data_IF_767121596430
#
_entry.id   IF_767121596430
#
_cell.length_a   1.000
_cell.length_b   1.000
_cell.length_c   1.000
_cell.angle_alpha   90.00
_cell.angle_beta   90.00
_cell.angle_gamma   90.00
#
_symmetry.space_group_name_H-M   'P 1'
#
loop_
_entity.id
_entity.type
_entity.pdbx_description
1 polymer ?
#
# COMPACT_ATOMS: atom_id res chain seq x y z
N UNK A 1 -5.30 -11.37 3.66
CA UNK A 1 -5.24 -10.42 4.96
C UNK A 1 -6.57 -10.21 5.76
N UNK A 2 -7.13 -11.26 6.56
CA UNK A 2 -8.38 -11.20 7.21
C UNK A 2 -8.17 -12.43 8.51
N UNK A 3 -7.27 -12.64 8.93
CA UNK A 3 -6.78 -13.57 10.00
C UNK A 3 -6.85 -13.46 11.04
N UNK A 4 -6.19 -12.35 11.17
CA UNK A 4 -5.67 -11.52 12.33
C UNK A 4 -7.23 -10.99 13.12
N UNK A 5 -8.18 -10.23 12.17
CA UNK A 5 -9.51 -9.09 11.89
C UNK A 5 -10.18 -10.41 12.96
N UNK A 6 -10.32 -11.77 11.80
CA UNK A 6 -11.18 -13.00 11.95
C UNK A 6 -10.78 -13.66 13.56
N UNK A 7 -9.89 -13.25 13.90
CA UNK A 7 -9.70 -14.41 15.03
C UNK A 7 -9.96 -13.58 16.50
N UNK A 8 -9.37 -12.14 16.35
CA UNK A 8 -9.69 -11.07 17.16
C UNK A 8 -11.14 -10.79 17.30
N UNK A 9 -12.33 -10.68 16.13
CA UNK A 9 -13.17 -10.58 16.04
C UNK A 9 -13.71 -11.76 16.55
N UNK A 10 -13.57 -13.04 16.32
CA UNK A 10 -14.00 -14.19 17.15
C UNK A 10 -13.83 -14.68 18.77
N UNK A 11 -12.81 -13.73 18.67
CA UNK A 11 -12.89 -13.87 20.75
C UNK A 11 -13.46 -12.48 21.46
N UNK A 12 -13.85 -11.26 20.88
CA UNK A 12 -14.70 -10.47 20.94
C UNK A 12 -15.61 -10.47 21.07
N UNK A 13 -16.04 -11.37 20.03
CA UNK A 13 -17.91 -11.65 20.02
C UNK A 13 -17.94 -13.07 21.36
N UNK A 14 -17.05 -13.91 21.24
CA UNK A 14 -17.10 -14.77 22.26
C UNK A 14 -17.55 -13.96 24.08
N UNK A 15 -16.58 -12.43 24.22
CA UNK A 15 -16.53 -11.90 25.31
C UNK A 15 -17.92 -11.37 25.15
N UNK A 16 -18.73 -10.43 24.29
CA UNK A 16 -19.77 -9.91 23.80
C UNK A 16 -21.39 -11.22 24.14
N UNK A 17 -20.97 -12.10 23.45
CA UNK A 17 -22.20 -13.37 23.73
C UNK A 17 -22.22 -13.60 25.50
N UNK A 18 -21.41 -13.43 26.20
CA UNK A 18 -21.08 -13.96 27.79
C UNK A 18 -21.35 -12.67 28.29
N UNK A 19 -21.22 -11.63 28.28
CA UNK A 19 -21.82 -10.53 29.12
C UNK A 19 -23.09 -10.24 28.26
N UNK A 20 -23.99 -10.14 27.14
CA UNK A 20 -25.20 -10.43 26.93
C UNK A 20 -26.28 -11.20 27.08
N UNK A 21 -25.50 -12.68 27.91
CA UNK A 21 -26.16 -13.76 29.15
C UNK A 21 -26.08 -12.96 30.32
N UNK A 22 -25.12 -12.84 30.49
CA UNK A 22 -25.31 -12.11 31.99
C UNK A 22 -26.27 -11.18 32.13
N UNK A 23 -26.01 -10.22 31.27
CA UNK A 23 -27.18 -8.62 31.64
C UNK A 23 -28.75 -9.26 30.95
N UNK A 24 -29.12 -10.28 30.14
CA UNK A 24 -29.89 -10.96 30.44
C UNK A 24 -30.64 -12.21 31.22
N UNK A 25 -29.63 -12.21 32.39
CA UNK A 25 -29.92 -12.72 33.98
C UNK A 25 -30.48 -11.60 34.95
N UNK A 26 -30.00 -10.65 34.38
CA UNK A 26 -29.98 -9.42 35.40
C UNK A 26 -30.84 -8.18 35.51
N UNK A 27 -31.63 -7.92 33.95
CA UNK A 27 -32.56 -7.16 33.76
C UNK A 27 -33.57 -7.86 32.98
N UNK A 28 -34.72 -7.03 33.86
CA UNK A 28 -36.19 -7.65 33.68
C UNK A 28 -36.86 -6.88 32.43
N UNK A 29 -36.54 -5.49 32.35
CA UNK A 29 -36.98 -4.29 31.50
C UNK A 29 -36.38 -4.29 30.03
N UNK A 30 -37.17 -4.46 28.60
CA UNK A 30 -36.64 -4.39 27.41
C UNK A 30 -35.57 -3.16 27.07
N UNK A 31 -35.91 -1.87 27.58
CA UNK A 31 -35.79 -0.31 27.49
C UNK A 31 -34.23 -0.57 28.02
N UNK A 32 -33.80 -1.52 29.38
CA UNK A 32 -32.33 -1.26 30.04
C UNK A 32 -31.38 -2.31 29.20
N UNK A 33 -32.12 -3.26 28.79
CA UNK A 33 -31.40 -4.31 27.99
C UNK A 33 -30.97 -3.59 26.62
N UNK A 34 -32.04 -2.97 26.08
CA UNK A 34 -31.46 -1.90 25.04
C UNK A 34 -30.40 -0.68 24.72
N UNK A 35 -30.75 -0.28 26.29
CA UNK A 35 -29.43 0.49 26.12
C UNK A 35 -27.93 0.17 26.32
N UNK A 36 -27.97 -1.09 27.63
CA UNK A 36 -26.33 -1.86 27.97
C UNK A 36 -26.14 -2.42 26.63
N UNK A 37 -27.34 -2.77 25.62
CA UNK A 37 -26.47 -3.59 24.75
C UNK A 37 -25.80 -2.21 23.32
N UNK A 38 -26.63 -1.33 23.34
CA UNK A 38 -26.22 0.24 22.62
C UNK A 38 -24.67 0.67 23.30
N UNK A 39 -24.79 0.47 24.41
CA UNK A 39 -23.33 1.19 25.13
C UNK A 39 -22.36 -0.20 25.33
N UNK A 40 -22.90 -1.05 24.84
CA UNK A 40 -21.79 -2.41 24.53
C UNK A 40 -21.20 -1.57 23.03
N UNK A 41 -22.57 -1.81 22.35
CA UNK A 41 -21.93 -1.48 20.69
C UNK A 41 -21.66 -0.77 20.34
N UNK A 42 -21.24 0.53 20.84
CA UNK A 42 -20.96 1.76 20.59
C UNK A 42 -19.30 1.79 21.47
N UNK A 43 -19.28 1.04 22.38
CA UNK A 43 -18.00 0.79 22.89
C UNK A 43 -16.96 -0.04 22.01
N UNK A 44 -17.29 -0.91 21.38
CA UNK A 44 -16.83 -1.91 20.39
C UNK A 44 -16.76 -1.15 19.25
N UNK A 45 -17.13 -0.21 18.53
CA UNK A 45 -17.17 0.62 17.94
C UNK A 45 -16.07 1.82 18.15
N UNK A 46 -15.84 2.19 19.20
CA UNK A 46 -14.56 2.57 19.43
C UNK A 46 -13.59 2.01 19.76
N UNK A 47 -13.27 0.91 19.68
CA UNK A 47 -11.94 -0.15 20.35
C UNK A 47 -11.70 -0.63 19.00
N UNK A 48 -12.78 -0.72 18.12
CA UNK A 48 -12.11 -0.99 16.62
C UNK A 48 -11.66 -0.22 15.88
N UNK A 49 -11.86 1.22 16.17
CA UNK A 49 -11.56 2.44 15.75
C UNK A 49 -10.71 2.86 15.65
N UNK A 50 -10.18 2.26 17.38
CA UNK A 50 -8.44 2.54 18.01
C UNK A 50 -7.68 1.55 17.50
N UNK A 51 -8.27 0.19 17.38
CA UNK A 51 -6.98 -0.36 16.51
C UNK A 51 -6.43 -0.24 15.04
N UNK A 52 -7.55 0.28 14.39
CA UNK A 52 -7.35 0.66 12.89
C UNK A 52 -6.65 1.56 13.19
N UNK A 53 -6.74 2.98 13.95
CA UNK A 53 -5.85 3.70 13.75
C UNK A 53 -4.23 3.51 14.36
N UNK A 54 -4.13 2.43 15.29
CA UNK A 54 -2.66 1.98 15.78
C UNK A 54 -1.86 1.52 14.76
N UNK A 55 -3.18 0.54 13.93
CA UNK A 55 -2.82 -0.38 12.70
C UNK A 55 -2.16 0.62 11.72
N UNK A 56 -3.27 1.93 11.17
CA UNK A 56 -2.36 2.61 10.42
C UNK A 56 -1.46 3.54 10.38
N UNK A 57 -1.42 3.70 11.73
CA UNK A 57 -0.42 4.41 12.07
C UNK A 57 1.46 4.03 12.31
N UNK A 58 1.33 2.42 12.21
CA UNK A 58 2.75 1.97 12.17
C UNK A 58 2.42 1.45 10.66
N UNK A 59 1.54 1.08 9.73
CA UNK A 59 1.90 1.15 8.35
C UNK A 59 1.99 2.78 7.64
N UNK A 60 1.77 3.68 8.59
CA UNK A 60 2.12 4.72 8.16
C UNK A 60 3.59 5.39 8.42
N UNK A 61 3.88 4.92 9.47
CA UNK A 61 5.67 4.85 10.21
C UNK A 61 6.47 4.24 9.10
N UNK A 62 5.88 2.88 9.12
CA UNK A 62 6.75 2.36 7.94
C UNK A 62 6.98 2.52 6.75
N UNK A 63 6.12 3.33 6.07
CA UNK A 63 5.94 4.32 4.95
C UNK A 63 6.95 5.17 4.84
N UNK A 64 6.97 6.21 6.06
CA UNK A 64 7.23 7.23 6.43
C UNK A 64 8.71 7.20 6.76
N UNK A 65 9.42 5.94 6.73
CA UNK A 65 10.80 5.70 7.19
C UNK A 65 11.70 5.72 6.11
N UNK A 66 11.26 6.18 5.04
CA UNK A 66 11.98 5.94 3.59
C UNK A 66 13.33 7.12 3.70
N UNK A 67 14.00 6.44 3.72
CA UNK A 67 15.43 7.34 3.61
C UNK A 67 15.71 7.88 2.26
N UNK A 68 16.70 9.25 2.18
CA UNK A 68 17.16 9.37 1.27
C UNK A 68 17.29 8.41 0.02
N UNK A 69 18.13 7.57 0.72
CA UNK A 69 18.25 6.31 -0.55
C UNK A 69 16.76 5.24 -1.08
N UNK A 70 15.52 5.07 -0.27
CA UNK A 70 14.85 4.66 -0.81
C UNK A 70 13.88 5.20 -1.97
N UNK A 71 13.97 6.67 -2.05
CA UNK A 71 13.51 7.67 -2.58
C UNK A 71 14.22 7.70 -3.93
N UNK A 72 15.77 7.33 -4.02
CA UNK A 72 16.03 7.59 -4.94
C UNK A 72 16.37 6.20 -5.41
N UNK A 73 16.29 4.95 -4.96
CA UNK A 73 16.84 3.74 -5.42
C UNK A 73 16.49 3.52 -7.07
N UNK A 74 15.24 3.65 -7.55
CA UNK A 74 14.86 3.72 -8.86
C UNK A 74 15.35 4.48 -9.94
N UNK A 75 15.81 5.74 -9.65
CA UNK A 75 17.38 7.04 -10.46
C UNK A 75 18.36 5.85 -10.50
N UNK A 76 18.94 5.49 -9.28
CA UNK A 76 19.86 5.16 -9.26
C UNK A 76 20.19 3.61 -9.76
N UNK A 77 19.48 2.87 -9.86
CA UNK A 77 19.64 1.77 -10.41
C UNK A 77 19.26 1.60 -11.98
N UNK A 78 18.90 2.63 -12.53
CA UNK A 78 19.08 2.60 -14.13
C UNK A 78 20.66 3.19 -13.80
N UNK A 79 20.86 4.14 -13.25
CA UNK A 79 22.61 4.59 -13.19
C UNK A 79 23.69 3.27 -13.28
N UNK A 80 23.10 2.91 -12.20
CA UNK A 80 24.09 2.05 -11.93
C UNK A 80 24.11 0.60 -13.27
N UNK A 81 23.01 0.27 -13.78
CA UNK A 81 23.33 -0.23 -14.90
C UNK A 81 23.76 0.16 -15.92
N UNK A 82 23.71 1.39 -16.29
CA UNK A 82 24.29 2.06 -17.80
C UNK A 82 25.70 2.05 -17.13
N UNK A 83 26.36 2.68 -15.57
CA UNK A 83 27.55 2.61 -15.74
C UNK A 83 28.32 1.18 -15.76
N UNK A 84 27.72 0.21 -15.37
CA UNK A 84 27.95 -1.22 -15.70
C UNK A 84 28.43 -1.95 -17.12
N UNK A 85 27.42 -1.43 -17.67
CA UNK A 85 27.04 -1.48 -18.98
C UNK A 85 28.38 -1.00 -19.73
N UNK A 86 28.50 -0.08 -19.58
CA UNK A 86 29.95 1.08 -19.73
C UNK A 86 31.16 0.72 -19.67
N UNK A 87 31.15 0.29 -18.35
CA UNK A 87 32.63 -0.07 -17.96
C UNK A 87 32.70 -1.99 -18.60
N UNK A 88 31.63 -2.69 -18.72
CA UNK A 88 31.54 -4.06 -19.42
C UNK A 88 32.11 -3.83 -20.86
N UNK A 89 31.90 -3.01 -21.58
CA UNK A 89 31.69 -2.69 -23.00
C UNK A 89 33.12 -2.07 -23.12
N UNK A 90 33.72 -1.03 -22.54
CA UNK A 90 34.74 -0.77 -22.01
C UNK A 90 36.46 -1.62 -22.09
N UNK A 91 36.32 -2.53 -21.28
CA UNK A 91 37.15 -3.79 -21.08
C UNK A 91 37.24 -4.70 -21.79
N UNK A 92 35.72 -4.84 -22.51
CA UNK A 92 35.35 -5.89 -23.51
C UNK A 92 36.28 -5.07 -25.23
N UNK A 93 36.17 -4.02 -25.50
CA UNK A 93 36.88 -3.02 -26.46
C UNK A 93 37.85 -3.06 -26.23
N UNK A 94 38.41 -3.17 -24.72
CA UNK A 94 39.96 -2.70 -24.64
C UNK A 94 40.55 -4.41 -25.04
N UNK A 95 39.72 -5.39 -25.59
CA UNK A 95 40.14 -6.93 -25.25
C UNK A 95 41.21 -7.00 -23.55
N UNK A 96 40.80 -6.94 -23.16
CA UNK A 96 41.23 -7.32 -21.52
C UNK A 96 39.96 -7.80 -20.59
N UNK A 97 38.94 -8.00 -21.13
CA UNK A 97 38.10 -9.46 -20.24
C UNK A 97 37.21 -10.12 -21.74
N UNK A 98 37.54 -10.88 -21.99
CA UNK A 98 36.56 -11.81 -22.81
C UNK A 98 35.27 -11.97 -22.20
N UNK A 99 34.02 -11.57 -22.47
CA UNK A 99 32.87 -11.44 -21.72
C UNK A 99 31.94 -12.70 -22.49
N UNK A 100 31.32 -13.55 -21.61
CA UNK A 100 30.43 -14.41 -22.38
C UNK A 100 29.38 -13.72 -23.06
N UNK A 101 28.62 -13.71 -24.11
CA UNK A 101 27.67 -13.57 -24.52
C UNK A 101 26.13 -13.43 -23.95
N UNK A 102 26.22 -15.20 -23.16
CA UNK A 102 25.19 -14.93 -22.16
C UNK A 102 24.51 -13.77 -21.29
N UNK A 103 26.36 -13.30 -20.47
CA UNK A 103 26.47 -12.38 -19.49
C UNK A 103 25.67 -10.63 -20.58
N UNK A 104 26.32 -10.13 -21.49
CA UNK A 104 25.85 -9.56 -22.19
C UNK A 104 24.33 -9.20 -22.38
N UNK A 105 23.77 -10.94 -22.46
CA UNK A 105 22.43 -10.49 -23.36
C UNK A 105 21.23 -10.13 -22.07
N UNK A 106 22.01 -11.04 -20.49
CA UNK A 106 21.52 -11.09 -19.35
C UNK A 106 21.22 -9.45 -19.16
N UNK A 107 22.33 -8.77 -19.38
CA UNK A 107 22.58 -7.16 -18.84
C UNK A 107 21.50 -6.65 -19.89
N UNK A 108 21.54 -6.63 -21.48
CA UNK A 108 20.46 -6.03 -22.24
C UNK A 108 19.30 -6.42 -21.81
N UNK A 109 18.52 -7.69 -21.19
CA UNK A 109 17.77 -7.32 -20.96
C UNK A 109 17.35 -7.04 -19.15
N UNK A 110 17.96 -6.93 -18.37
CA UNK A 110 18.11 -6.14 -17.46
C UNK A 110 18.06 -4.42 -17.80
N UNK A 111 18.51 -4.10 -18.72
CA UNK A 111 18.80 -2.91 -18.80
C UNK A 111 17.26 -2.07 -19.58
N UNK A 112 16.50 -3.20 -20.19
CA UNK A 112 15.29 -2.92 -21.00
C UNK A 112 14.33 -2.75 -20.05
N UNK A 113 14.55 -3.85 -19.00
CA UNK A 113 13.40 -3.62 -17.82
C UNK A 113 13.54 -2.37 -17.37
N UNK A 114 14.63 -1.76 -16.68
CA UNK A 114 14.98 -1.03 -15.61
C UNK A 114 14.65 0.60 -16.55
N UNK A 115 14.38 0.31 -17.72
CA UNK A 115 14.48 1.55 -18.79
C UNK A 115 12.91 1.59 -18.74
N UNK A 116 12.16 0.24 -18.90
CA UNK A 116 10.69 0.43 -19.17
C UNK A 116 9.93 0.76 -17.69
N UNK A 117 10.86 -0.11 -16.37
CA UNK A 117 10.11 0.12 -15.42
C UNK A 117 10.33 2.29 -14.83
N UNK A 118 11.70 2.61 -15.05
CA UNK A 118 11.61 3.86 -14.72
C UNK A 118 10.96 4.74 -15.79
N UNK A 119 10.99 5.19 -17.29
CA UNK A 119 10.04 5.89 -17.86
C UNK A 119 8.73 5.46 -17.69
N UNK A 120 8.00 4.27 -17.73
CA UNK A 120 6.91 3.62 -17.46
C UNK A 120 6.42 3.71 -16.88
N UNK A 121 6.96 4.03 -15.77
CA UNK A 121 5.69 4.05 -14.30
C UNK A 121 5.64 5.70 -14.61
N UNK A 122 6.63 6.67 -14.92
CA UNK A 122 6.61 8.48 -15.17
C UNK A 122 6.08 8.49 -16.01
N UNK A 123 5.65 7.99 -17.42
CA UNK A 123 4.52 8.41 -18.31
C UNK A 123 3.03 7.73 -17.61
N UNK A 124 2.92 6.67 -17.39
CA UNK A 124 2.01 6.11 -16.51
C UNK A 124 1.08 6.89 -15.65
N UNK A 125 1.64 7.58 -14.90
CA UNK A 125 1.47 8.99 -13.51
C UNK A 125 0.86 9.82 -14.72
N UNK A 126 1.72 10.57 -15.53
CA UNK A 126 1.31 11.61 -15.93
C UNK A 126 0.08 11.52 -16.75
N UNK A 127 -0.25 10.05 -17.59
CA UNK A 127 -1.57 9.87 -18.22
C UNK A 127 -2.69 9.53 -17.08
N UNK A 128 -2.42 9.19 -15.90
CA UNK A 128 -3.33 8.82 -15.12
C UNK A 128 -3.80 10.66 -14.20
N UNK A 129 -3.20 11.44 -14.18
CA UNK A 129 -3.29 12.87 -14.09
C UNK A 129 -4.01 13.22 -14.82
N UNK A 130 -3.54 13.42 -15.62
CA UNK A 130 -4.20 13.92 -16.62
C UNK A 130 -5.72 13.54 -17.14
N UNK A 131 -6.01 12.45 -17.84
CA UNK A 131 -7.29 11.52 -17.10
C UNK A 131 -8.53 12.11 -15.74
N UNK A 132 -7.53 11.92 -14.68
CA UNK A 132 -8.68 13.07 -14.13
C UNK A 132 -8.47 14.29 -13.67
N UNK A 133 -7.67 14.88 -14.33
CA UNK A 133 -8.08 16.24 -14.52
C UNK A 133 -8.95 16.61 -15.53
N UNK A 134 -9.74 15.91 -16.78
CA UNK A 134 -10.04 15.89 -17.59
C UNK A 134 -11.38 15.38 -17.00
N UNK A 135 -11.49 14.13 -16.43
CA UNK A 135 -12.91 14.25 -15.57
C UNK A 135 -13.44 14.96 -14.88
N UNK A 136 -12.44 15.67 -14.05
CA UNK A 136 -12.98 17.08 -13.18
C UNK A 136 -13.51 18.21 -14.07
N UNK A 137 -13.18 18.88 -15.37
CA UNK A 137 -13.45 19.13 -16.06
C UNK A 137 -15.08 19.22 -16.50
N UNK A 138 -14.64 18.08 -17.26
CA UNK A 138 -16.10 17.59 -17.72
C UNK A 138 -17.09 17.66 -16.40
N UNK A 139 -16.85 17.23 -15.71
CA UNK A 139 -17.85 17.35 -14.47
C UNK A 139 -18.22 18.55 -13.92
N UNK A 140 -17.80 19.63 -13.88
CA UNK A 140 -17.42 21.17 -13.39
C UNK A 140 -18.65 21.81 -14.90
N UNK A 141 -18.38 21.37 -15.89
CA UNK A 141 -18.79 22.07 -17.27
C UNK A 141 -20.39 21.99 -17.20
N UNK A 142 -20.61 20.55 -16.62
CA UNK A 142 -22.01 19.85 -16.85
C UNK A 142 -22.73 20.64 -15.46
N UNK A 143 -22.49 20.93 -14.39
CA UNK A 143 -22.83 21.64 -13.33
C UNK A 143 -23.07 22.83 -13.71
N UNK A 144 -22.88 23.49 -14.92
CA UNK A 144 -22.76 25.20 -14.80
C UNK A 144 -23.68 25.05 -16.28
N UNK A 145 -24.19 24.22 -16.62
CA UNK A 145 -25.51 24.33 -18.00
C UNK A 145 -26.68 23.96 -17.18
N UNK A 146 -26.78 23.36 -16.03
CA UNK A 146 -27.86 22.61 -14.99
C UNK A 146 -28.66 23.99 -14.66
#
# INVERSE_FOLDING_TARGET
MNILANILGKEVSGILQNLTGFVDKLVVTKEEKAKIIQEITNAENQIQLQIQQTITERHQTVMNSDSWLSKNVRPMVLLAIIVLFLFLSFFDGANWLNVPEGYISILKNWGELTFMFYFGSRGIEKIVNNSSLISKELFRHKKTIS
#
